data_IF_090803523359
#
_entry.id   IF_090803523359
#
_cell.length_a   1.000
_cell.length_b   1.000
_cell.length_c   1.000
_cell.angle_alpha   90.00
_cell.angle_beta   90.00
_cell.angle_gamma   90.00
#
_symmetry.space_group_name_H-M   'P 1'
#
loop_
_entity.id
_entity.type
_entity.pdbx_description
1 polymer ?
#
# COMPACT_ATOMS: atom_id res chain seq x y z
N UNK A 1 12.08 1.04 -28.20
CA UNK A 1 11.10 -0.22 -27.83
C UNK A 1 9.91 0.91 -28.48
N UNK A 2 8.67 0.99 -28.01
CA UNK A 2 7.43 2.27 -28.24
C UNK A 2 6.76 2.03 -27.28
N UNK A 3 5.94 2.97 -26.89
CA UNK A 3 4.89 3.05 -26.09
C UNK A 3 3.94 3.63 -26.55
N UNK A 4 2.83 2.51 -26.48
CA UNK A 4 1.54 2.55 -27.34
C UNK A 4 0.08 2.84 -26.02
N UNK A 5 -0.64 3.96 -26.05
CA UNK A 5 -1.96 4.10 -25.51
C UNK A 5 -2.93 2.86 -25.84
N UNK A 6 -3.13 1.76 -25.21
CA UNK A 6 -4.13 0.50 -24.97
C UNK A 6 -5.28 0.71 -24.66
N UNK A 7 -6.09 0.37 -24.77
CA UNK A 7 -7.29 0.10 -24.40
C UNK A 7 -7.31 -0.37 -22.75
N UNK A 8 -8.50 -0.67 -21.68
CA UNK A 8 -8.56 -0.76 -20.77
C UNK A 8 -8.43 -2.64 -20.86
N UNK A 9 -9.15 -3.10 -21.59
CA UNK A 9 -9.68 -4.37 -21.43
C UNK A 9 -7.94 -5.10 -22.50
N UNK A 10 -7.15 -4.54 -23.49
CA UNK A 10 -6.07 -4.70 -23.71
C UNK A 10 -5.06 -4.60 -22.60
N UNK A 11 -5.01 -3.53 -22.12
CA UNK A 11 -3.94 -3.57 -20.10
C UNK A 11 -4.70 -4.63 -19.90
N UNK A 12 -5.71 -4.89 -19.57
CA UNK A 12 -6.14 -6.38 -18.47
C UNK A 12 -5.66 -7.42 -18.75
N UNK A 13 -4.96 -7.21 -20.32
CA UNK A 13 -4.29 -8.80 -20.67
C UNK A 13 -2.69 -8.65 -20.34
N UNK A 14 -2.12 -7.56 -19.96
CA UNK A 14 -0.87 -7.67 -19.74
C UNK A 14 -0.33 -7.95 -18.21
N UNK A 15 -1.35 -7.88 -17.73
CA UNK A 15 -1.51 -8.63 -15.95
C UNK A 15 -0.98 -9.53 -15.76
N UNK A 16 0.14 -9.86 -14.83
CA UNK A 16 0.44 -11.09 -14.57
C UNK A 16 -0.53 -11.21 -13.44
N UNK A 17 -0.45 -12.58 -12.88
CA UNK A 17 -1.09 -13.31 -11.80
C UNK A 17 -0.58 -12.79 -10.44
N UNK A 18 0.37 -12.10 -10.47
CA UNK A 18 0.92 -11.51 -9.12
C UNK A 18 0.66 -9.85 -9.01
N UNK A 19 0.06 -9.55 -10.08
CA UNK A 19 0.21 -7.85 -10.15
C UNK A 19 -0.89 -7.61 -9.13
N UNK A 20 -0.28 -6.71 -8.19
CA UNK A 20 -1.02 -5.59 -6.94
C UNK A 20 -2.42 -5.25 -7.67
N UNK A 21 -3.80 -5.40 -6.95
CA UNK A 21 -5.16 -5.04 -6.76
C UNK A 21 -5.03 -3.74 -7.40
N UNK A 22 -4.04 -2.54 -6.90
CA UNK A 22 -4.18 -1.31 -7.68
C UNK A 22 -3.42 -0.93 -9.04
N UNK A 23 -3.44 -1.92 -9.90
CA UNK A 23 -3.03 -2.03 -11.05
C UNK A 23 -4.40 -3.09 -11.63
N UNK A 24 -5.28 -3.43 -11.08
CA UNK A 24 -6.39 -4.06 -11.71
C UNK A 24 -7.27 -2.04 -12.18
N UNK A 25 -7.89 -3.02 -13.78
CA UNK A 25 -8.47 -1.78 -14.16
C UNK A 25 -9.72 -1.63 -13.20
N UNK A 26 -10.60 -2.17 -12.72
CA UNK A 26 -11.80 -2.34 -11.63
C UNK A 26 -11.18 -0.59 -10.69
N UNK A 27 -9.86 -0.98 -10.31
CA UNK A 27 -9.81 0.22 -8.97
C UNK A 27 -9.26 1.20 -9.81
N UNK A 28 -8.73 0.88 -11.11
CA UNK A 28 -7.90 2.38 -11.63
C UNK A 28 -9.24 3.08 -11.95
N UNK A 29 -10.72 2.41 -12.63
CA UNK A 29 -11.55 3.27 -13.14
C UNK A 29 -12.34 3.87 -12.22
N UNK A 30 -12.18 3.03 -11.02
CA UNK A 30 -12.82 3.83 -9.87
C UNK A 30 -12.39 5.33 -9.35
N UNK A 31 -11.41 5.05 -9.57
CA UNK A 31 -10.27 6.47 -9.19
C UNK A 31 -10.29 7.24 -10.11
N UNK A 32 -10.53 6.83 -11.93
CA UNK A 32 -10.03 7.72 -12.71
C UNK A 32 -10.34 9.78 -12.25
N UNK A 33 -11.85 9.82 -11.63
CA UNK A 33 -12.28 10.81 -11.25
C UNK A 33 -10.93 12.16 -10.77
N UNK A 34 -10.04 11.18 -10.09
CA UNK A 34 -8.72 11.98 -9.20
C UNK A 34 -7.76 12.45 -10.00
N UNK A 35 -7.75 12.17 -11.89
CA UNK A 35 -6.99 12.75 -12.52
C UNK A 35 -7.76 13.50 -13.83
N UNK A 36 -6.83 14.09 -14.64
CA UNK A 36 -7.99 14.70 -15.84
C UNK A 36 -8.00 13.31 -17.11
N UNK A 37 -7.22 12.45 -16.83
CA UNK A 37 -7.43 11.66 -17.77
C UNK A 37 -6.29 9.95 -17.09
N UNK A 38 -6.69 9.11 -17.47
CA UNK A 38 -6.36 7.78 -17.57
C UNK A 38 -5.44 7.09 -18.43
N UNK A 39 -4.39 7.03 -18.48
CA UNK A 39 -3.27 6.24 -19.71
C UNK A 39 -3.42 4.87 -19.48
N UNK A 40 -3.64 3.63 -19.84
CA UNK A 40 -3.52 2.42 -20.18
C UNK A 40 -2.38 2.59 -21.23
N UNK A 41 -1.01 2.30 -20.81
CA UNK A 41 0.12 1.68 -21.70
C UNK A 41 0.44 0.27 -21.89
N UNK A 42 0.81 0.24 -23.22
CA UNK A 42 1.48 -0.96 -23.17
C UNK A 42 2.94 -0.54 -23.98
N UNK A 43 4.16 -1.00 -23.19
CA UNK A 43 5.84 -1.06 -23.98
C UNK A 43 6.31 -2.22 -24.59
N UNK A 44 6.70 -1.82 -25.68
CA UNK A 44 5.94 -3.10 -26.76
C UNK A 44 8.03 -3.12 -27.39
N UNK A 45 8.53 -4.12 -27.68
CA UNK A 45 9.04 -4.22 -29.09
C UNK A 45 8.42 -5.23 -30.42
N UNK A 46 8.47 -6.36 -30.25
CA UNK A 46 8.15 -7.05 -31.45
C UNK A 46 6.70 -7.38 -30.64
N UNK A 47 6.88 -7.50 -28.78
CA UNK A 47 5.60 -8.14 -28.81
C UNK A 47 5.18 -7.01 -27.18
N UNK A 48 4.17 -7.28 -26.59
CA UNK A 48 4.14 -6.54 -24.96
C UNK A 48 5.27 -7.13 -24.42
N UNK A 49 5.35 -6.22 -23.45
CA UNK A 49 6.82 -6.47 -22.29
C UNK A 49 6.13 -6.10 -21.28
N UNK A 50 6.11 -4.83 -21.09
CA UNK A 50 5.42 -4.18 -20.00
C UNK A 50 4.09 -3.23 -19.84
N UNK A 51 3.27 -3.30 -19.08
CA UNK A 51 2.37 -2.38 -19.06
C UNK A 51 2.56 -1.50 -17.21
N UNK A 52 1.74 -0.10 -17.86
CA UNK A 52 1.55 0.79 -16.69
C UNK A 52 0.44 1.85 -16.90
N UNK A 53 0.15 1.96 -15.70
CA UNK A 53 -0.99 3.18 -15.86
C UNK A 53 -0.51 4.36 -15.17
N UNK A 54 -0.33 5.51 -15.78
CA UNK A 54 -0.92 6.80 -15.84
C UNK A 54 -1.80 7.71 -15.24
N UNK A 55 -1.80 8.29 -14.02
CA UNK A 55 -2.89 9.24 -14.24
C UNK A 55 -2.42 10.46 -14.62
N UNK A 56 -2.86 11.51 -15.27
CA UNK A 56 -2.77 12.55 -16.06
C UNK A 56 -3.04 13.94 -15.17
N UNK A 57 -2.37 14.16 -14.64
CA UNK A 57 -3.23 16.28 -14.31
C UNK A 57 -2.17 17.27 -15.15
N UNK A 58 -2.98 18.07 -16.39
CA UNK A 58 -2.38 18.92 -17.33
C UNK A 58 -2.07 19.92 -16.33
N UNK A 59 -2.67 20.45 -14.87
CA UNK A 59 -2.69 21.71 -14.68
C UNK A 59 -1.11 21.67 -14.21
N UNK A 60 -0.94 20.38 -13.40
CA UNK A 60 0.73 20.75 -12.64
C UNK A 60 1.34 19.76 -13.64
N UNK A 61 1.51 19.23 -15.10
CA UNK A 61 2.47 18.94 -15.90
C UNK A 61 2.81 17.88 -15.47
N UNK A 62 2.11 16.97 -15.01
CA UNK A 62 2.32 15.68 -14.24
C UNK A 62 1.51 14.46 -14.58
N UNK A 63 2.37 12.70 -14.93
CA UNK A 63 1.82 12.19 -14.97
C UNK A 63 2.07 10.90 -14.05
N UNK A 64 1.30 10.45 -13.43
CA UNK A 64 1.56 9.84 -12.08
C UNK A 64 1.18 7.60 -12.05
N UNK A 65 1.69 7.28 -11.38
CA UNK A 65 2.04 6.37 -11.24
C UNK A 65 2.39 5.72 -9.79
N UNK A 66 0.86 5.57 -8.85
CA UNK A 66 -0.13 5.80 -8.97
C UNK A 66 -0.31 7.05 -8.93
N UNK A 67 -2.11 7.60 -9.41
CA UNK A 67 -2.74 8.72 -9.10
C UNK A 67 -3.37 8.61 -7.69
N UNK A 68 -3.67 7.41 -7.31
CA UNK A 68 -4.78 7.45 -6.01
C UNK A 68 -4.37 6.23 -5.62
N UNK A 69 -2.80 5.73 -5.19
CA UNK A 69 -2.83 3.98 -4.70
C UNK A 69 -1.24 4.33 -4.06
N UNK A 70 -1.38 3.65 -2.86
CA UNK A 70 0.07 3.61 -2.14
C UNK A 70 1.59 3.57 -2.87
N UNK A 71 1.62 2.83 -4.07
CA UNK A 71 2.25 2.42 -4.90
C UNK A 71 1.79 2.01 -6.37
N UNK A 72 1.91 2.06 -7.62
CA UNK A 72 1.56 1.73 -8.75
C UNK A 72 3.42 1.20 -9.53
N UNK A 73 3.65 1.72 -10.73
CA UNK A 73 4.80 1.02 -11.38
C UNK A 73 4.24 0.44 -12.74
N UNK A 74 5.00 -0.89 -13.01
CA UNK A 74 5.17 -1.53 -13.93
C UNK A 74 4.34 -2.84 -13.68
N UNK A 75 3.61 -3.47 -14.57
CA UNK A 75 2.84 -4.90 -14.46
C UNK A 75 3.45 -5.93 -15.96
N UNK A 76 3.70 -7.01 -15.65
CA UNK A 76 4.25 -7.93 -16.47
C UNK A 76 3.82 -9.13 -16.52
N UNK A 77 3.88 -10.29 -17.37
CA UNK A 77 3.75 -11.82 -17.38
C UNK A 77 4.83 -12.46 -16.93
N UNK A 78 5.96 -11.61 -17.86
CA UNK A 78 7.80 -12.51 -17.78
C UNK A 78 8.38 -11.61 -17.14
N UNK A 79 8.96 -11.36 -16.33
CA UNK A 79 10.32 -10.61 -15.83
C UNK A 79 11.34 -10.16 -16.89
N UNK A 80 10.89 -9.20 -17.02
CA UNK A 80 12.12 -8.75 -18.77
C UNK A 80 13.63 -8.52 -17.78
N UNK A 81 14.32 -9.15 -18.60
CA UNK A 81 15.73 -8.71 -19.06
C UNK A 81 16.09 -7.37 -18.41
N UNK A 82 17.43 -7.01 -17.47
CA UNK A 82 17.85 -5.37 -17.62
C UNK A 82 17.76 -4.52 -18.92
N UNK A 83 18.60 -5.26 -20.34
CA UNK A 83 18.36 -4.45 -21.35
C UNK A 83 16.74 -3.78 -21.95
N UNK A 84 15.76 -4.73 -21.63
CA UNK A 84 14.37 -4.74 -22.00
C UNK A 84 13.83 -3.49 -21.06
N UNK A 85 14.12 -3.37 -19.48
CA UNK A 85 13.72 -2.25 -18.82
C UNK A 85 14.36 -1.15 -18.86
N UNK A 86 15.71 -1.11 -19.27
CA UNK A 86 16.30 -0.12 -19.96
C UNK A 86 16.08 0.31 -21.03
N UNK A 87 15.52 -0.02 -21.94
CA UNK A 87 15.09 0.46 -23.54
C UNK A 87 13.21 0.82 -23.01
N UNK A 88 12.81 0.52 -22.23
CA UNK A 88 11.60 0.79 -21.71
C UNK A 88 10.97 2.04 -20.89
N UNK A 89 12.22 2.38 -20.16
CA UNK A 89 12.43 3.32 -19.49
C UNK A 89 12.72 4.51 -20.41
N UNK A 90 13.94 4.87 -20.96
CA UNK A 90 14.20 5.52 -22.21
C UNK A 90 12.47 5.84 -23.34
N UNK A 91 11.68 4.99 -23.46
CA UNK A 91 10.83 5.04 -24.60
C UNK A 91 9.36 5.77 -23.55
N UNK A 92 9.65 5.17 -22.18
CA UNK A 92 8.35 5.69 -21.15
C UNK A 92 8.89 7.62 -21.12
N UNK A 93 9.94 7.73 -20.70
CA UNK A 93 10.95 8.91 -20.19
C UNK A 93 10.33 9.70 -21.86
N UNK A 94 10.33 9.48 -23.02
CA UNK A 94 10.17 9.56 -24.73
C UNK A 94 8.64 10.09 -24.60
N UNK A 95 7.69 9.58 -23.94
CA UNK A 95 6.30 9.52 -24.07
C UNK A 95 5.83 10.52 -22.92
N UNK A 96 6.58 10.76 -22.01
CA UNK A 96 5.76 11.75 -21.22
C UNK A 96 6.23 12.77 -21.79
N UNK A 97 7.41 13.32 -22.47
CA UNK A 97 7.55 14.57 -23.24
C UNK A 97 7.93 15.34 -21.83
N UNK A 98 7.18 16.93 -21.89
CA UNK A 98 7.10 17.87 -21.15
C UNK A 98 6.50 17.73 -19.81
N UNK A 99 6.23 16.83 -19.20
CA UNK A 99 5.57 16.36 -18.12
C UNK A 99 6.91 15.68 -17.38
N UNK A 100 6.33 15.93 -16.01
CA UNK A 100 7.13 15.34 -15.30
C UNK A 100 6.63 14.04 -14.82
N UNK A 101 7.25 12.81 -14.77
CA UNK A 101 6.94 11.55 -14.65
C UNK A 101 6.85 11.17 -13.32
N UNK A 102 6.02 10.99 -12.12
CA UNK A 102 6.43 10.47 -11.06
C UNK A 102 5.94 9.23 -10.86
N UNK A 103 6.53 8.34 -10.66
CA UNK A 103 6.89 6.59 -10.67
C UNK A 103 7.36 6.17 -9.05
N UNK A 104 6.62 5.78 -7.95
CA UNK A 104 6.49 5.20 -7.30
C UNK A 104 6.62 3.85 -7.64
N UNK A 105 7.48 3.27 -6.83
CA UNK A 105 7.76 1.32 -6.83
C UNK A 105 7.20 0.96 -5.80
N UNK A 106 6.79 -0.32 -6.16
CA UNK A 106 5.99 -1.16 -4.95
C UNK A 106 7.28 -1.31 -4.36
N UNK A 107 7.04 -1.61 -2.91
CA UNK A 107 8.31 -2.08 -1.72
C UNK A 107 8.18 -3.83 -2.48
N UNK A 108 9.60 -4.23 -1.94
CA UNK A 108 10.19 -4.99 -2.40
C UNK A 108 9.08 -6.15 -2.06
N UNK A 109 8.61 -6.43 -0.50
CA UNK A 109 7.56 -7.19 -0.12
C UNK A 109 6.45 -7.74 -1.23
N UNK A 110 6.23 -6.89 -2.11
CA UNK A 110 5.39 -7.23 -3.19
C UNK A 110 5.73 -8.31 -4.27
N UNK A 111 6.84 -8.80 -4.65
CA UNK A 111 7.37 -9.72 -4.82
C UNK A 111 8.14 -9.10 -6.22
N UNK A 112 8.70 -8.16 -6.40
CA UNK A 112 8.76 -6.63 -7.61
C UNK A 112 10.99 -7.13 -6.92
N UNK A 113 11.12 -7.09 -6.35
CA UNK A 113 12.80 -7.16 -5.84
C UNK A 113 13.79 -7.44 -6.69
N UNK A 114 13.76 -8.14 -7.86
CA UNK A 114 14.78 -8.27 -8.65
C UNK A 114 14.03 -6.99 -10.17
N UNK A 115 12.86 -7.07 -9.91
CA UNK A 115 12.34 -6.05 -11.14
C UNK A 115 13.05 -4.84 -10.76
N UNK A 116 12.18 -4.31 -9.43
CA UNK A 116 12.85 -2.94 -9.14
C UNK A 116 13.99 -2.52 -8.93
N UNK A 117 15.24 -3.75 -8.52
CA UNK A 117 16.42 -3.26 -8.57
C UNK A 117 16.93 -3.07 -10.18
N UNK A 118 16.54 -3.58 -10.81
CA UNK A 118 16.68 -3.83 -12.31
C UNK A 118 15.83 -1.92 -13.05
N UNK A 119 14.81 -1.66 -12.02
CA UNK A 119 14.44 0.08 -12.76
C UNK A 119 14.91 1.18 -11.90
N UNK A 120 15.35 0.78 -10.81
CA UNK A 120 16.16 1.69 -9.97
C UNK A 120 17.70 1.64 -10.56
N UNK A 121 18.53 0.77 -10.97
CA UNK A 121 19.89 0.55 -11.57
C UNK A 121 19.42 1.49 -13.07
N UNK A 122 18.69 1.14 -13.79
CA UNK A 122 18.29 1.54 -15.26
C UNK A 122 18.52 3.58 -14.88
N UNK A 123 17.47 4.11 -14.17
CA UNK A 123 17.25 5.14 -13.74
C UNK A 123 17.93 5.89 -13.25
N UNK A 124 18.59 5.18 -12.15
CA UNK A 124 20.38 5.64 -11.87
C UNK A 124 21.60 6.26 -12.93
N UNK A 125 21.19 5.04 -13.49
CA UNK A 125 22.15 5.19 -15.08
C UNK A 125 21.52 6.29 -16.13
N UNK A 126 20.54 6.61 -16.25
CA UNK A 126 20.29 7.43 -16.72
C UNK A 126 20.45 8.84 -16.05
N UNK A 127 20.80 9.24 -15.21
CA UNK A 127 21.24 10.34 -14.05
C UNK A 127 19.71 10.72 -13.31
N UNK A 128 18.81 9.81 -13.13
CA UNK A 128 17.89 9.82 -12.56
C UNK A 128 17.83 9.40 -11.59
N UNK A 129 17.82 10.29 -10.04
CA UNK A 129 17.91 9.72 -8.57
C UNK A 129 16.76 9.56 -8.54
N UNK A 130 16.32 8.71 -7.19
CA UNK A 130 15.06 8.59 -6.32
C UNK A 130 15.06 10.14 -5.47
N UNK A 131 13.58 10.80 -5.91
CA UNK A 131 13.36 11.94 -5.34
C UNK A 131 13.11 11.89 -3.92
N UNK A 132 12.96 10.79 -3.40
CA UNK A 132 12.67 10.36 -2.06
C UNK A 132 12.64 8.50 -1.97
N UNK A 133 13.03 8.26 -0.66
CA UNK A 133 12.70 6.75 -0.18
C UNK A 133 11.91 6.92 0.87
N UNK A 134 10.68 5.81 1.00
CA UNK A 134 9.97 6.02 2.65
C UNK A 134 10.38 4.73 2.28
N UNK A 135 10.40 4.42 3.68
CA UNK A 135 10.35 3.55 4.68
C UNK A 135 9.12 2.41 5.03
N UNK A 136 8.95 1.58 4.27
CA UNK A 136 7.55 0.75 4.76
C UNK A 136 7.62 -0.46 5.69
N UNK A 137 7.32 -0.62 6.85
CA UNK A 137 6.81 -1.59 7.64
C UNK A 137 6.20 -2.25 7.33
N UNK A 138 6.60 -3.75 7.53
CA UNK A 138 5.63 -4.89 7.58
C UNK A 138 5.81 -6.10 8.29
N UNK A 139 4.76 -6.96 8.97
CA UNK A 139 5.37 -8.35 9.61
C UNK A 139 5.65 -9.85 8.66
N UNK A 140 6.82 -10.24 8.58
CA UNK A 140 6.50 -11.57 8.52
C UNK A 140 5.70 -12.51 9.19
N UNK A 141 4.74 -12.61 8.68
CA UNK A 141 3.70 -13.81 9.30
C UNK A 141 4.42 -15.05 9.11
N UNK A 142 5.32 -15.91 8.66
CA UNK A 142 5.62 -17.11 8.32
C UNK A 142 6.26 -17.41 10.42
N UNK A 143 6.26 -16.39 10.85
CA UNK A 143 7.12 -16.17 12.16
C UNK A 143 6.48 -16.05 13.44
N UNK A 144 4.78 -15.83 13.30
CA UNK A 144 3.92 -15.27 14.04
C UNK A 144 3.85 -16.11 15.52
N UNK A 145 4.02 -17.46 14.97
CA UNK A 145 3.98 -18.67 15.77
C UNK A 145 4.66 -18.03 17.63
N UNK A 146 6.19 -17.06 17.21
CA UNK A 146 6.66 -16.46 18.04
C UNK A 146 7.05 -14.79 18.24
N UNK A 147 5.33 -14.51 18.11
CA UNK A 147 5.23 -13.03 18.43
C UNK A 147 5.69 -12.55 19.56
N UNK A 148 5.47 -12.97 20.64
CA UNK A 148 6.20 -11.89 21.65
C UNK A 148 8.05 -12.08 21.56
N UNK A 149 8.32 -12.88 20.81
CA UNK A 149 10.15 -12.45 20.65
C UNK A 149 10.48 -11.83 19.76
N UNK A 150 9.58 -11.25 19.11
CA UNK A 150 10.09 -10.10 17.93
C UNK A 150 9.70 -8.43 19.13
N UNK A 151 9.16 -8.64 19.87
CA UNK A 151 8.66 -7.55 20.54
C UNK A 151 9.84 -6.94 21.48
N UNK A 152 10.13 -5.51 21.49
CA UNK A 152 10.82 -5.09 22.28
C UNK A 152 10.54 -4.93 23.52
N UNK A 153 11.09 -5.19 24.86
CA UNK A 153 11.30 -5.16 26.11
C UNK A 153 9.63 -4.25 26.57
N UNK A 154 9.38 -3.31 25.46
CA UNK A 154 8.70 -2.05 26.32
C UNK A 154 7.15 -2.77 25.51
N UNK A 155 7.33 -2.93 24.05
CA UNK A 155 6.06 -3.58 23.14
C UNK A 155 5.36 -4.43 23.96
N UNK A 156 6.69 -5.53 24.84
CA UNK A 156 5.83 -6.68 25.43
C UNK A 156 5.57 -6.18 26.71
N UNK A 157 5.69 -5.75 27.31
CA UNK A 157 4.65 -5.20 28.59
C UNK A 157 3.62 -4.21 28.36
N UNK A 158 3.83 -3.38 26.94
CA UNK A 158 2.43 -3.19 26.85
C UNK A 158 0.86 -3.96 26.04
N UNK A 159 1.64 -5.17 25.19
CA UNK A 159 0.81 -6.49 25.42
C UNK A 159 0.47 -7.30 26.45
N UNK A 160 1.05 -7.34 27.31
CA UNK A 160 0.94 -7.95 28.78
C UNK A 160 -0.11 -7.38 29.63
N UNK A 161 -0.05 -5.90 29.29
CA UNK A 161 -0.78 -4.82 29.77
C UNK A 161 -2.34 -5.13 29.05
N UNK A 162 -2.05 -4.48 27.47
CA UNK A 162 -2.99 -4.72 27.07
C UNK A 162 -4.22 -6.03 27.07
N UNK A 163 -3.56 -6.99 27.30
CA UNK A 163 -4.21 -8.43 27.56
C UNK A 163 -4.73 -8.44 29.29
N UNK A 164 -4.57 -7.56 29.75
CA UNK A 164 -5.53 -7.45 31.34
C UNK A 164 -6.40 -6.79 31.14
N UNK A 165 -7.45 -6.08 29.80
CA UNK A 165 -8.61 -5.71 29.77
C UNK A 165 -9.32 -6.44 28.94
N UNK A 166 -10.70 -6.69 28.85
CA UNK A 166 -11.39 -7.57 28.67
C UNK A 166 -11.96 -6.98 26.81
N UNK A 167 -10.48 -6.68 26.12
CA UNK A 167 -11.22 -6.66 24.60
C UNK A 167 -11.78 -7.15 23.57
N UNK A 168 -12.83 -7.03 22.93
CA UNK A 168 -13.37 -7.87 22.07
C UNK A 168 -12.69 -7.88 20.61
N UNK A 169 -12.04 -8.26 20.33
CA UNK A 169 -11.50 -8.32 18.55
C UNK A 169 -12.53 -9.22 17.59
N UNK A 170 -13.23 -8.25 16.56
CA UNK A 170 -14.27 -8.45 15.83
C UNK A 170 -14.05 -7.96 14.31
N UNK A 171 -13.84 -9.14 13.53
CA UNK A 171 -14.01 -9.06 12.36
C UNK A 171 -15.22 -8.58 11.84
N UNK A 172 -15.40 -7.56 10.52
CA UNK A 172 -16.82 -6.79 10.29
C UNK A 172 -17.09 -7.53 8.81
N UNK A 173 -18.06 -7.87 8.91
CA UNK A 173 -18.80 -7.76 6.87
C UNK A 173 -18.13 -6.53 6.57
N UNK A 174 -17.14 -6.90 5.28
CA UNK A 174 -17.51 -5.88 4.51
C UNK A 174 -18.82 -5.95 3.47
N UNK A 175 -19.91 -6.46 3.51
CA UNK A 175 -20.83 -6.85 2.62
C UNK A 175 -21.94 -5.45 2.91
N UNK A 176 -21.82 -5.26 4.39
CA UNK A 176 -22.66 -4.30 4.84
C UNK A 176 -22.24 -2.79 5.15
N UNK A 177 -22.63 -1.95 4.52
CA UNK A 177 -22.64 -0.53 4.80
C UNK A 177 -22.40 -0.02 6.12
N UNK A 178 -23.30 -0.38 6.77
CA UNK A 178 -22.85 -0.21 7.98
C UNK A 178 -21.50 -0.64 9.10
N UNK A 179 -21.07 -1.69 8.31
CA UNK A 179 -19.76 -2.29 9.91
C UNK A 179 -19.01 -1.47 8.96
N UNK A 180 -18.39 -1.23 7.53
CA UNK A 180 -17.73 -0.21 7.17
C UNK A 180 -17.41 0.97 7.83
N UNK A 181 -18.85 1.44 8.21
CA UNK A 181 -19.17 2.92 8.62
C UNK A 181 -18.40 2.90 10.59
N UNK A 182 -19.14 1.67 11.10
CA UNK A 182 -18.41 1.30 12.51
C UNK A 182 -16.77 1.55 12.36
N UNK A 183 -16.19 1.05 12.04
CA UNK A 183 -14.87 0.89 11.39
C UNK A 183 -14.04 2.15 11.56
N UNK A 184 -14.78 2.83 10.33
CA UNK A 184 -14.86 4.09 9.85
C UNK A 184 -14.28 5.25 10.79
N UNK A 185 -15.29 5.09 11.69
CA UNK A 185 -15.73 5.94 12.69
C UNK A 185 -14.67 6.26 13.32
N UNK A 186 -14.54 5.10 14.07
CA UNK A 186 -12.88 4.80 14.71
C UNK A 186 -11.73 5.18 14.22
N UNK A 187 -11.38 4.95 12.99
CA UNK A 187 -10.88 5.62 12.23
C UNK A 187 -10.23 7.00 11.71
N UNK A 188 -11.37 7.12 11.66
CA UNK A 188 -11.69 9.24 11.72
C UNK A 188 -11.23 9.68 12.80
N UNK A 189 -11.93 9.34 14.18
CA UNK A 189 -11.34 10.01 15.35
C UNK A 189 -10.30 9.82 15.56
N UNK A 190 -9.33 8.92 15.24
CA UNK A 190 -8.35 8.50 15.44
C UNK A 190 -7.37 9.57 14.44
N UNK A 191 -7.65 10.02 13.45
CA UNK A 191 -6.88 10.88 12.16
C UNK A 191 -7.12 12.11 12.79
N UNK A 192 -8.40 12.32 13.04
CA UNK A 192 -8.85 13.93 13.39
C UNK A 192 -8.23 14.20 14.66
N UNK A 193 -7.74 13.48 15.69
CA UNK A 193 -7.31 13.82 17.24
C UNK A 193 -5.86 13.52 16.65
N UNK A 194 -5.43 13.05 15.50
CA UNK A 194 -3.56 13.51 15.53
C UNK A 194 -3.27 14.59 14.26
N UNK A 195 -4.17 14.89 14.05
CA UNK A 195 -4.31 15.75 12.79
C UNK A 195 -3.19 15.20 11.71
N UNK A 196 -3.92 13.95 11.42
CA UNK A 196 -3.20 13.42 10.26
C UNK A 196 -4.56 13.19 8.94
N UNK A 197 -4.08 13.39 7.95
CA UNK A 197 -5.00 13.14 6.83
C UNK A 197 -6.13 11.93 6.37
N UNK A 198 -7.39 11.64 6.30
CA UNK A 198 -7.88 11.16 5.86
C UNK A 198 -8.42 11.20 4.71
N UNK A 199 -7.62 10.70 3.80
CA UNK A 199 -7.58 10.56 2.13
C UNK A 199 -8.88 10.15 1.25
N UNK A 200 -9.63 8.82 1.89
CA UNK A 200 -10.38 8.08 1.84
C UNK A 200 -11.90 8.94 2.00
N UNK A 201 -13.16 9.22 1.59
CA UNK A 201 -13.99 8.94 2.42
C UNK A 201 -14.99 8.23 2.56
N UNK A 202 -15.68 7.76 3.41
CA UNK A 202 -16.63 6.46 4.28
C UNK A 202 -17.12 5.75 2.37
N UNK A 203 -17.86 7.03 1.70
CA UNK A 203 -17.93 6.30 0.16
C UNK A 203 -17.17 5.96 -0.70
N UNK A 204 -15.76 6.28 -0.81
CA UNK A 204 -14.87 5.65 -1.25
C UNK A 204 -14.43 4.55 -0.62
N UNK A 205 -14.35 4.18 0.45
CA UNK A 205 -14.66 2.94 1.35
C UNK A 205 -15.23 1.99 1.36
N UNK A 206 -16.34 2.28 1.09
CA UNK A 206 -17.52 1.42 0.52
C UNK A 206 -17.14 0.90 -0.73
N UNK A 207 -16.75 2.25 -1.48
CA UNK A 207 -17.04 1.53 -3.32
C UNK A 207 -15.80 0.88 -3.71
N UNK A 208 -14.58 0.90 -2.61
CA UNK A 208 -13.50 0.09 -3.13
C UNK A 208 -13.99 -1.55 -2.62
N UNK A 209 -14.45 -1.12 -1.50
CA UNK A 209 -14.80 -2.96 -0.72
C UNK A 209 -15.33 -4.06 -1.34
N UNK A 210 -16.57 -2.91 -2.49
CA UNK A 210 -17.17 -3.76 -3.38
C UNK A 210 -16.72 -4.31 -4.42
N UNK A 211 -15.51 -3.73 -5.03
CA UNK A 211 -14.74 -3.94 -6.25
C UNK A 211 -13.01 -4.82 -5.69
N UNK A 212 -12.27 -4.52 -4.78
CA UNK A 212 -11.22 -5.44 -3.82
C UNK A 212 -11.57 -6.49 -2.50
N UNK A 213 -10.90 -7.24 -2.44
CA UNK A 213 -11.16 -8.17 -1.17
C UNK A 213 -10.67 -6.76 0.04
N UNK A 214 -11.46 -6.61 0.97
CA UNK A 214 -11.23 -5.59 2.10
C UNK A 214 -11.73 -6.40 3.64
N UNK A 215 -11.35 -5.92 4.46
CA UNK A 215 -11.66 -6.73 5.76
C UNK A 215 -11.52 -5.59 6.23
N UNK A 216 -12.35 -5.41 7.68
CA UNK A 216 -12.44 -4.61 8.38
C UNK A 216 -12.50 -5.15 10.16
N UNK A 217 -11.53 -4.55 10.71
CA UNK A 217 -11.29 -4.91 12.27
C UNK A 217 -12.05 -3.92 13.46
N UNK A 218 -12.70 -4.39 14.44
CA UNK A 218 -12.96 -3.19 15.82
C UNK A 218 -12.44 -3.82 16.61
N UNK A 219 -12.40 -3.26 17.62
CA UNK A 219 -11.67 -4.00 18.97
C UNK A 219 -12.27 -2.92 20.19
N UNK A 220 -13.45 -3.81 20.44
CA UNK A 220 -14.39 -2.69 21.66
C UNK A 220 -14.04 -3.49 23.21
N UNK A 221 -14.24 -2.26 23.68
CA UNK A 221 -14.50 -2.24 25.38
C UNK A 221 -15.40 -1.89 26.31
N UNK A 222 -16.06 -3.03 26.55
CA UNK A 222 -17.18 -2.72 27.36
C UNK A 222 -18.44 -1.62 26.34
N UNK A 223 -18.65 -2.90 25.17
CA UNK A 223 -19.43 -2.30 24.25
C UNK A 223 -19.01 -1.44 23.67
N UNK A 224 -18.06 -0.30 23.56
CA UNK A 224 -17.33 0.78 23.22
C UNK A 224 -16.76 0.28 22.08
N UNK A 225 -16.31 0.80 20.88
CA UNK A 225 -15.62 0.51 19.79
C UNK A 225 -14.15 1.31 20.14
N UNK A 226 -13.13 1.13 20.50
CA UNK A 226 -12.06 1.42 20.81
C UNK A 226 -10.73 1.93 19.76
N UNK A 227 -10.61 0.51 18.85
CA UNK A 227 -9.72 1.11 17.71
C UNK A 227 -10.35 0.02 16.77
N UNK A 228 -9.75 0.37 15.24
CA UNK A 228 -9.95 -0.65 14.31
C UNK A 228 -9.04 -0.60 13.22
N UNK A 229 -9.13 -1.60 12.56
CA UNK A 229 -8.19 -1.41 10.98
C UNK A 229 -9.09 -1.88 9.77
N UNK A 230 -8.84 -1.43 8.72
CA UNK A 230 -9.25 -1.47 7.19
C UNK A 230 -7.96 -1.86 6.54
N UNK A 231 -8.11 -2.95 5.82
CA UNK A 231 -6.93 -3.93 5.24
C UNK A 231 -7.61 -4.19 3.73
N UNK A 232 -6.26 -4.77 2.90
CA UNK A 232 -6.76 -4.83 1.32
C UNK A 232 -5.86 -6.06 1.34
N UNK A 233 -6.62 -6.92 0.65
CA UNK A 233 -5.79 -7.93 -0.08
C UNK A 233 -5.04 -7.83 -1.06
N UNK A 234 -3.84 -7.06 -1.16
CA UNK A 234 -3.35 -5.91 -2.46
C UNK A 234 -2.61 -7.46 -3.84
N UNK A 235 -2.48 -8.55 -2.59
CA UNK A 235 -1.50 -9.21 -3.92
C UNK A 235 -1.37 -11.08 -3.19
N UNK A 236 -1.46 -12.01 -3.77
CA UNK A 236 -1.22 -13.45 -3.31
C UNK A 236 -0.48 -13.00 -2.09
N UNK A 237 -1.30 -13.99 -0.99
CA UNK A 237 -0.38 -14.16 0.86
C UNK A 237 0.09 -12.84 1.29
N UNK A 238 -0.50 -11.16 0.80
CA UNK A 238 -0.38 -9.83 1.20
C UNK A 238 -1.30 -9.54 1.52
N UNK A 239 -1.86 -9.07 2.76
CA UNK A 239 -2.58 -8.58 3.25
C UNK A 239 -1.83 -7.11 4.01
N UNK A 240 -2.76 -5.64 3.46
CA UNK A 240 -1.98 -4.29 3.87
C UNK A 240 -3.11 -3.53 4.51
N UNK A 241 -2.42 -2.87 5.60
CA UNK A 241 -3.58 -2.26 6.25
C UNK A 241 -3.60 -0.90 5.94
N UNK A 242 -4.36 -0.14 5.45
CA UNK A 242 -4.76 0.64 4.54
C UNK A 242 -4.48 1.79 5.93
N UNK A 243 -5.64 1.78 6.65
CA UNK A 243 -5.86 2.59 7.92
C UNK A 243 -5.98 1.64 9.07
N UNK A 244 -5.29 1.75 10.06
CA UNK A 244 -5.62 1.55 11.58
C UNK A 244 -5.67 2.86 12.87
N UNK A 245 -5.81 2.34 13.91
CA UNK A 245 -5.99 3.25 15.05
C UNK A 245 -6.57 3.18 16.27
N UNK A 246 -6.18 4.18 16.89
CA UNK A 246 -7.04 3.77 18.34
C UNK A 246 -8.07 5.27 18.56
N UNK A 247 -9.08 4.86 19.34
CA UNK A 247 -9.71 6.36 19.76
C UNK A 247 -9.04 7.03 21.34
N UNK A 248 -9.29 8.47 20.99
CA UNK A 248 -8.57 9.35 22.47
C UNK A 248 -9.26 8.51 23.36
N UNK A 249 -8.28 8.54 24.49
CA UNK A 249 -8.61 8.30 26.08
C UNK A 249 -7.86 6.89 26.17
N UNK A 250 -7.96 5.61 25.00
CA UNK A 250 -7.81 4.83 25.50
C UNK A 250 -6.53 3.83 25.38
N UNK A 251 -5.31 4.95 25.13
CA UNK A 251 -3.96 4.83 25.33
C UNK A 251 -3.53 3.84 26.40
N UNK A 252 -3.66 4.36 27.56
CA UNK A 252 -3.41 3.92 28.54
C UNK A 252 -3.24 2.04 28.78
N UNK A 253 -4.54 1.95 27.98
CA UNK A 253 -4.72 0.29 27.86
C UNK A 253 -3.93 -0.18 26.90
N UNK A 254 -3.06 0.40 25.99
CA UNK A 254 -2.67 0.23 25.16
C UNK A 254 -3.31 -0.94 23.53
N UNK A 255 -4.64 -0.38 23.21
CA UNK A 255 -5.24 -1.27 22.02
C UNK A 255 -4.69 -1.85 21.16
N UNK A 256 -3.57 -0.57 20.46
CA UNK A 256 -2.81 -0.72 19.37
C UNK A 256 -2.38 -1.90 19.18
N UNK A 257 -1.50 -2.00 20.67
CA UNK A 257 -0.54 -3.31 20.87
C UNK A 257 -1.69 -4.64 20.66
N UNK A 258 -3.01 -4.81 21.25
CA UNK A 258 -3.27 -5.71 21.11
C UNK A 258 -4.33 -6.18 19.70
N UNK A 259 -4.60 -5.00 18.97
CA UNK A 259 -4.79 -5.33 17.77
C UNK A 259 -3.93 -5.66 16.44
N UNK A 260 -2.59 -5.31 16.81
CA UNK A 260 -1.32 -5.42 15.63
C UNK A 260 -1.48 -6.83 16.58
N UNK A 261 -1.39 -7.58 17.55
CA UNK A 261 -0.92 -8.91 17.79
C UNK A 261 -2.54 -10.14 17.12
N UNK A 262 -3.36 -9.10 17.44
CA UNK A 262 -4.80 -9.95 16.91
C UNK A 262 -4.76 -9.84 15.51
N UNK A 263 -4.52 -9.04 14.53
CA UNK A 263 -4.32 -9.06 13.35
C UNK A 263 -3.02 -9.94 12.50
N UNK A 264 -1.85 -9.94 13.43
CA UNK A 264 -1.15 -10.70 12.98
C UNK A 264 -1.58 -12.07 13.03
N UNK A 265 -2.31 -13.05 14.07
CA UNK A 265 -2.58 -13.61 14.41
C UNK A 265 -4.28 -14.58 13.35
N UNK A 266 -4.90 -13.72 13.33
CA UNK A 266 -5.91 -13.80 12.14
C UNK A 266 -5.26 -14.02 10.65
N UNK A 267 -4.17 -13.46 10.22
CA UNK A 267 -3.66 -13.36 8.75
C UNK A 267 -3.17 -14.45 8.78
N UNK A 268 -1.98 -14.62 9.66
CA UNK A 268 -1.01 -15.95 10.03
C UNK A 268 -2.33 -17.09 10.00
N UNK A 269 -3.29 -17.17 10.71
CA UNK A 269 -4.04 -18.36 10.60
C UNK A 269 -4.91 -18.82 8.98
N UNK A 270 -4.77 -17.09 8.50
CA UNK A 270 -5.53 -17.26 7.23
C UNK A 270 -4.74 -18.08 5.69
N UNK A 271 -3.20 -18.07 6.28
CA UNK A 271 -2.27 -18.62 5.36
C UNK A 271 -1.90 -17.28 4.68
N UNK A 272 -1.92 -15.66 5.29
CA UNK A 272 -1.26 -14.87 4.90
C UNK A 272 0.41 -14.83 5.24
N UNK A 273 1.28 -14.44 4.34
CA UNK A 273 2.19 -14.47 4.63
C UNK A 273 3.00 -13.50 5.11
N UNK A 274 2.70 -11.98 4.36
CA UNK A 274 3.01 -10.87 4.69
C UNK A 274 1.63 -10.06 5.32
N UNK A 275 1.96 -9.11 6.65
CA UNK A 275 1.18 -8.38 6.56
C UNK A 275 2.20 -6.83 6.59
N UNK A 276 1.09 -5.91 5.41
CA UNK A 276 1.71 -4.89 5.11
C UNK A 276 1.07 -3.50 5.92
N UNK A 277 2.26 -2.57 6.81
CA UNK A 277 1.53 -1.61 7.97
C UNK A 277 1.98 -0.46 7.06
N UNK A 278 2.45 -0.40 6.03
CA UNK A 278 2.31 0.89 4.98
C UNK A 278 3.83 1.60 5.98
N UNK A 279 4.07 2.94 5.05
CA UNK A 279 5.14 3.79 5.33
C UNK A 279 5.02 4.85 6.73
N UNK A 280 5.79 4.92 7.36
CA UNK A 280 6.15 5.48 8.69
C UNK A 280 7.37 6.91 8.25
N UNK A 281 7.39 7.23 7.04
CA UNK A 281 7.92 8.49 6.60
C UNK A 281 6.90 8.86 5.15
N UNK A 282 7.04 10.04 5.38
CA UNK A 282 6.70 11.00 4.37
C UNK A 282 7.44 11.82 3.69
N UNK A 283 7.70 11.73 2.14
CA UNK A 283 9.00 12.16 1.47
C UNK A 283 10.21 12.04 1.77
N UNK A 284 10.70 10.80 2.49
CA UNK A 284 11.60 10.28 3.09
C UNK A 284 11.72 10.87 4.16
N UNK A 285 11.04 12.17 4.99
CA UNK A 285 11.35 12.59 6.30
C UNK A 285 10.15 11.44 7.47
N UNK A 286 10.77 11.04 8.30
CA UNK A 286 10.62 10.01 9.12
C UNK A 286 9.26 10.35 10.75
N UNK A 287 8.18 10.00 10.86
CA UNK A 287 7.70 10.17 11.68
C UNK A 287 8.27 9.11 12.92
N UNK A 288 9.22 9.80 13.90
CA UNK A 288 10.19 9.06 14.57
C UNK A 288 9.51 8.07 15.47
N UNK A 289 8.03 9.05 16.31
CA UNK A 289 7.43 8.02 16.96
C UNK A 289 6.30 6.66 16.45
N UNK A 290 5.80 7.12 15.15
CA UNK A 290 5.51 5.75 14.46
C UNK A 290 6.59 4.59 13.80
N UNK A 291 7.80 5.02 13.29
CA UNK A 291 8.97 4.21 12.77
C UNK A 291 9.33 3.54 14.43
N UNK A 292 9.39 4.04 15.70
CA UNK A 292 9.36 3.86 16.83
C UNK A 292 8.44 2.91 17.32
N UNK A 293 6.81 2.62 17.19
CA UNK A 293 6.30 2.12 17.61
C UNK A 293 6.37 0.82 16.85
N UNK A 294 6.57 0.87 15.27
CA UNK A 294 6.41 -0.56 14.38
C UNK A 294 7.71 -1.39 14.72
N UNK A 295 8.92 -0.88 14.72
CA UNK A 295 10.17 -1.15 14.83
C UNK A 295 10.08 -1.61 16.49
N UNK A 296 9.54 -0.84 17.79
CA UNK A 296 9.19 -2.22 19.17
C UNK A 296 8.15 -3.42 18.77
N UNK A 297 6.92 -2.98 17.72
CA UNK A 297 6.16 -3.77 17.64
C UNK A 297 6.66 -5.24 16.35
N UNK A 298 8.12 -5.36 16.37
CA UNK A 298 9.19 -6.36 16.16
C UNK A 298 8.81 -6.18 13.83
N UNK A 299 7.90 -5.32 14.03
CA UNK A 299 8.21 -5.36 11.87
C UNK A 299 9.78 -5.07 11.70
N UNK A 300 9.42 -5.68 10.47
CA UNK A 300 10.87 -5.70 8.86
C UNK A 300 10.28 -4.35 8.56
N UNK A 301 11.48 -3.74 7.64
CA UNK A 301 11.53 -2.24 7.09
C UNK A 301 11.88 -3.22 5.78
N UNK A 302 11.51 -2.66 4.39
CA UNK A 302 11.78 -2.71 2.95
C UNK A 302 11.67 -0.80 2.53
N UNK A 303 12.41 -0.69 1.81
CA UNK A 303 12.80 0.70 1.08
C UNK A 303 11.35 0.69 -0.41
N UNK A 304 10.65 1.83 -0.02
CA UNK A 304 9.68 2.45 -1.12
C UNK A 304 10.24 3.62 -2.14
N UNK A 305 10.89 3.20 -3.45
CA UNK A 305 11.41 4.07 -4.32
C UNK A 305 10.11 5.27 -4.82
N UNK A 306 10.52 6.66 -4.56
CA UNK A 306 9.76 7.72 -5.59
C UNK A 306 10.67 8.46 -6.75
N UNK A 307 10.47 8.07 -7.85
CA UNK A 307 11.09 9.10 -8.69
C UNK A 307 10.11 10.14 -9.25
N UNK A 308 10.62 11.63 -9.40
CA UNK A 308 9.75 12.29 -10.07
C UNK A 308 10.83 12.78 -11.41
N UNK A 309 11.02 12.49 -12.58
CA UNK A 309 11.73 11.93 -13.94
C UNK A 309 10.96 13.14 -15.06
N UNK A 310 12.01 13.94 -14.85
CA UNK A 310 11.98 15.27 -15.96
C UNK A 310 12.74 14.96 -17.43
N UNK A 311 12.05 15.09 -18.18
CA UNK A 311 12.64 14.78 -19.59
C UNK A 311 13.34 16.27 -19.97
#
# INVERSE_FOLDING_TARGET
>A
MIVKRVSANEYSQLLGDCAPIYNNVKFVELNAAKCDEVHYLSICDTKPRLGIVLGVNHSEKIMCSPFSAPFGGFVYKVEPSIEVVEKALEALVDYVGQYTLRLTLPPDIYGYTSFNAKVVNSLMRMGHVPSWVDLNYHYDLSRVEHYESFLSRNARKNLNNSLKHDFVFEKLSADHSAHIARAYAVIKANRESHNYALRMSLNDVVATAQILPADFFVLSLNGEDVAAAQVFHVSEGIAQVIYWGDCPGYSAMRPMNFLAYKLCDHYHKNGVKTLDIGPSTQQGVPNYGLCEFKENLGCEVSLKYIFEIKA
#
